data_IF_413262861039
#
_entry.id   IF_413262861039
#
_cell.length_a   1.000
_cell.length_b   1.000
_cell.length_c   1.000
_cell.angle_alpha   90.00
_cell.angle_beta   90.00
_cell.angle_gamma   90.00
#
_symmetry.space_group_name_H-M   'P 1'
#
loop_
_entity.id
_entity.type
_entity.pdbx_description
1 polymer ?
#
# COMPACT_ATOMS: atom_id res chain seq x y z
N UNK A 1 1.07 -6.62 -29.63
CA UNK A 1 1.22 -7.19 -28.14
C UNK A 1 -0.23 -6.93 -28.29
N UNK A 2 -1.53 -8.10 -27.84
CA UNK A 2 -2.77 -8.00 -27.71
C UNK A 2 -2.91 -6.89 -26.19
N UNK A 3 -3.53 -5.89 -26.34
CA UNK A 3 -3.73 -5.21 -25.14
C UNK A 3 -4.99 -6.05 -24.87
N UNK A 4 -4.96 -7.10 -23.71
CA UNK A 4 -6.11 -7.53 -22.70
C UNK A 4 -7.03 -6.21 -22.28
N UNK A 5 -7.96 -5.71 -23.11
CA UNK A 5 -8.53 -4.26 -22.29
C UNK A 5 -9.25 -5.13 -20.69
N UNK A 6 -8.10 -5.16 -19.44
CA UNK A 6 -9.28 -5.64 -18.61
C UNK A 6 -10.17 -5.11 -18.37
N UNK A 7 -12.20 -5.76 -18.42
CA UNK A 7 -13.18 -4.86 -18.33
C UNK A 7 -13.01 -4.73 -16.31
N UNK A 8 -12.54 -4.17 -16.05
CA UNK A 8 -13.31 -3.91 -14.34
C UNK A 8 -14.18 -2.68 -14.27
N UNK A 9 -15.13 -2.44 -12.95
CA UNK A 9 -16.04 -1.75 -13.15
C UNK A 9 -15.64 -0.20 -12.94
N UNK A 10 -15.76 0.82 -12.99
CA UNK A 10 -15.75 1.70 -12.73
C UNK A 10 -15.61 2.63 -11.14
N UNK A 11 -14.97 3.01 -10.53
CA UNK A 11 -14.54 3.81 -9.48
C UNK A 11 -14.07 2.59 -8.46
N UNK A 12 -15.13 2.72 -7.13
CA UNK A 12 -14.77 2.16 -6.26
C UNK A 12 -15.17 0.70 -6.30
N UNK A 13 -15.96 0.24 -7.34
CA UNK A 13 -16.56 -1.01 -7.79
C UNK A 13 -15.43 -2.02 -8.29
N UNK A 14 -14.33 -1.19 -8.72
CA UNK A 14 -13.01 -2.25 -9.33
C UNK A 14 -12.43 -2.82 -8.07
N UNK A 15 -12.55 -1.83 -7.35
CA UNK A 15 -11.85 -2.55 -5.64
C UNK A 15 -12.73 -2.23 -4.85
N UNK A 16 -14.17 -3.34 -4.55
CA UNK A 16 -14.83 -2.90 -3.14
C UNK A 16 -14.39 -3.08 -1.61
N UNK A 17 -12.89 -3.29 -1.68
CA UNK A 17 -12.74 -4.05 -0.41
C UNK A 17 -12.19 -2.89 0.42
N UNK A 18 -11.94 -2.84 1.87
CA UNK A 18 -11.95 -1.27 2.42
C UNK A 18 -10.36 -2.12 3.48
N UNK A 19 -9.89 -3.31 3.07
CA UNK A 19 -8.46 -3.48 3.23
C UNK A 19 -7.92 -5.20 2.48
N UNK A 20 -6.85 -5.28 2.61
CA UNK A 20 -6.21 -6.70 1.91
C UNK A 20 -5.91 -7.23 2.82
N UNK A 21 -6.23 -8.69 3.48
CA UNK A 21 -6.22 -9.53 4.36
C UNK A 21 -5.89 -10.68 3.59
N UNK A 22 -5.63 -11.00 2.40
CA UNK A 22 -5.20 -12.14 1.66
C UNK A 22 -5.87 -12.03 0.43
N UNK A 23 -4.89 -12.79 -0.78
CA UNK A 23 -5.78 -12.80 -2.19
C UNK A 23 -6.86 -13.92 -2.94
N UNK A 24 -7.49 -14.71 -1.46
CA UNK A 24 -8.08 -15.80 -2.33
C UNK A 24 -9.47 -15.42 -2.13
N UNK A 25 -9.98 -14.48 -1.56
CA UNK A 25 -11.28 -13.71 -1.72
C UNK A 25 -11.42 -12.90 -2.84
N UNK A 26 -10.08 -12.78 -3.52
CA UNK A 26 -10.03 -11.70 -4.80
C UNK A 26 -11.14 -12.33 -5.92
N UNK A 27 -11.93 -11.60 -6.68
CA UNK A 27 -12.11 -11.76 -8.15
C UNK A 27 -11.54 -11.57 -9.23
N UNK A 28 -10.98 -12.14 -10.07
CA UNK A 28 -9.82 -12.02 -11.03
C UNK A 28 -10.27 -10.43 -11.57
N UNK A 29 -11.25 -10.17 -11.98
CA UNK A 29 -10.88 -8.42 -12.16
C UNK A 29 -10.12 -7.40 -11.21
N UNK A 30 -10.69 -7.67 -10.32
CA UNK A 30 -10.34 -6.98 -8.70
C UNK A 30 -8.33 -7.60 -8.97
N UNK A 31 -8.22 -8.42 -9.13
CA UNK A 31 -6.41 -8.76 -9.24
C UNK A 31 -5.79 -8.06 -10.74
N UNK A 32 -6.80 -7.96 -11.70
CA UNK A 32 -6.32 -6.77 -13.18
C UNK A 32 -6.18 -5.82 -12.32
N UNK A 33 -7.31 -4.90 -12.04
CA UNK A 33 -7.36 -3.88 -11.74
C UNK A 33 -6.09 -3.16 -11.07
N UNK A 34 -5.74 -4.10 -9.75
CA UNK A 34 -4.61 -3.98 -8.95
C UNK A 34 -2.81 -3.97 -10.22
N UNK A 35 -2.98 -4.92 -10.54
CA UNK A 35 -1.39 -4.96 -11.69
C UNK A 35 -1.82 -3.39 -12.84
N UNK A 36 -3.13 -3.25 -13.23
CA UNK A 36 -3.45 -2.03 -14.52
C UNK A 36 -3.13 -0.73 -13.36
N UNK A 37 -3.40 -0.54 -12.20
CA UNK A 37 -3.10 0.52 -11.34
C UNK A 37 -1.34 0.62 -10.74
N UNK A 38 -0.69 -0.79 -10.79
CA UNK A 38 0.68 -0.88 -10.33
C UNK A 38 1.65 -0.27 -11.95
N UNK A 39 1.08 -0.56 -12.39
CA UNK A 39 2.25 -0.39 -14.09
C UNK A 39 2.06 1.41 -14.13
N UNK A 40 1.04 2.24 -13.66
CA UNK A 40 0.93 3.50 -13.88
C UNK A 40 2.00 4.41 -12.81
N UNK A 41 1.99 3.20 -11.72
CA UNK A 41 3.28 3.96 -10.82
C UNK A 41 4.43 3.80 -11.06
N UNK A 42 4.36 2.41 -11.53
CA UNK A 42 6.17 2.11 -12.53
C UNK A 42 6.62 2.99 -13.29
N UNK A 43 5.28 3.80 -14.17
CA UNK A 43 5.68 4.51 -15.10
C UNK A 43 6.10 6.30 -14.13
N UNK A 44 5.54 6.16 -13.00
CA UNK A 44 6.01 7.20 -12.73
C UNK A 44 6.88 7.34 -11.65
N UNK A 45 7.29 6.36 -11.50
CA UNK A 45 8.44 5.80 -11.04
C UNK A 45 9.88 6.37 -11.72
N UNK A 46 9.73 6.20 -13.09
CA UNK A 46 10.75 6.32 -14.40
C UNK A 46 11.17 7.57 -14.78
N UNK A 47 10.36 8.66 -14.02
CA UNK A 47 10.10 10.29 -13.94
C UNK A 47 11.08 10.65 -12.83
N UNK A 48 11.68 11.91 -13.42
CA UNK A 48 12.45 12.94 -12.47
C UNK A 48 11.61 13.21 -11.17
N UNK A 49 10.80 13.71 -11.45
CA UNK A 49 9.30 13.82 -10.42
C UNK A 49 8.32 12.64 -10.12
N UNK A 50 9.02 11.84 -8.78
CA UNK A 50 8.39 10.87 -8.51
C UNK A 50 7.61 10.82 -7.43
N UNK A 51 6.92 12.08 -7.27
CA UNK A 51 5.77 12.77 -6.26
C UNK A 51 4.36 13.18 -6.83
N UNK A 52 3.53 12.52 -5.86
CA UNK A 52 1.84 12.74 -6.22
C UNK A 52 1.19 13.17 -4.80
N UNK A 53 0.78 14.22 -4.85
CA UNK A 53 -0.09 14.33 -3.49
C UNK A 53 -1.63 13.96 -3.06
N UNK A 54 -1.79 13.17 -3.57
CA UNK A 54 -3.39 12.16 -3.70
C UNK A 54 -3.24 11.74 -1.98
N UNK A 55 -2.47 11.86 -1.18
CA UNK A 55 -2.69 11.24 0.26
C UNK A 55 -1.80 12.27 1.41
N UNK A 56 -1.48 13.81 1.00
CA UNK A 56 -1.20 14.96 1.36
C UNK A 56 -2.52 15.22 2.42
N UNK A 57 -1.87 15.49 3.81
CA UNK A 57 -2.60 15.37 5.37
C UNK A 57 -3.15 13.86 5.76
N UNK A 58 -2.81 13.11 4.95
CA UNK A 58 -2.89 11.60 5.67
C UNK A 58 -1.58 11.29 5.85
N UNK A 59 -2.01 10.13 7.56
CA UNK A 59 -0.90 9.44 7.57
C UNK A 59 -1.13 8.11 7.56
N UNK A 60 0.34 7.61 7.37
CA UNK A 60 -0.03 5.63 6.78
C UNK A 60 0.87 5.36 8.36
N UNK A 61 0.98 4.60 9.46
CA UNK A 61 1.52 3.84 10.75
C UNK A 61 2.04 2.23 9.66
N UNK A 62 3.24 2.17 9.57
CA UNK A 62 3.26 1.00 9.08
C UNK A 62 4.15 -0.06 10.70
N UNK A 63 3.32 -0.47 11.16
CA UNK A 63 2.97 -1.67 12.15
C UNK A 63 3.92 -2.90 11.64
N UNK A 64 4.88 -3.50 11.91
CA UNK A 64 5.98 -4.61 11.94
C UNK A 64 5.95 -5.21 12.81
N UNK A 65 5.68 -6.11 13.56
CA UNK A 65 6.04 -6.94 14.61
C UNK A 65 7.46 -7.89 14.43
N UNK A 66 7.42 -8.08 13.24
CA UNK A 66 8.65 -8.64 12.42
C UNK A 66 9.46 -8.22 11.67
N UNK A 67 10.86 -8.22 11.16
CA UNK A 67 11.52 -7.49 10.83
C UNK A 67 11.57 -8.30 9.46
N UNK A 68 10.99 -7.10 8.85
CA UNK A 68 10.68 -7.34 7.35
C UNK A 68 11.57 -5.73 6.35
N UNK A 69 12.75 -6.15 6.01
CA UNK A 69 12.96 -4.98 5.44
C UNK A 69 12.53 -4.30 3.98
N UNK A 70 12.30 -5.73 3.15
CA UNK A 70 11.69 -5.35 1.59
C UNK A 70 10.28 -4.29 1.91
N UNK A 71 9.51 -5.28 3.22
CA UNK A 71 7.63 -5.05 2.65
C UNK A 71 7.88 -3.69 3.70
N UNK A 72 8.45 -3.41 4.40
CA UNK A 72 8.75 -1.55 5.19
C UNK A 72 9.03 -0.70 4.02
N UNK A 73 10.32 -0.85 3.78
CA UNK A 73 11.21 -0.19 2.77
C UNK A 73 9.46 -0.01 1.67
N UNK A 74 9.13 -0.56 0.98
CA UNK A 74 8.82 -0.60 -0.34
C UNK A 74 7.34 0.14 0.60
N UNK A 75 6.39 0.16 1.08
CA UNK A 75 5.42 0.60 2.40
C UNK A 75 5.71 2.17 2.62
N UNK A 76 7.02 2.23 2.80
CA UNK A 76 7.37 3.34 3.07
C UNK A 76 7.32 4.35 1.84
N UNK A 77 8.30 3.95 0.79
CA UNK A 77 8.51 4.22 -0.24
C UNK A 77 7.41 4.85 -1.04
N UNK A 78 6.23 3.65 -1.00
CA UNK A 78 4.79 4.46 -1.37
C UNK A 78 4.11 5.50 -0.87
N UNK A 79 4.12 5.28 -0.01
CA UNK A 79 3.61 6.52 0.67
C UNK A 79 3.80 7.83 0.55
N UNK A 80 5.07 7.50 0.77
CA UNK A 80 5.97 9.51 0.97
C UNK A 80 5.65 9.00 -1.07
N UNK A 81 5.56 8.93 -1.29
CA UNK A 81 5.61 9.27 -3.23
C UNK A 81 4.41 9.96 -3.16
N UNK A 82 3.01 9.45 -2.25
CA UNK A 82 1.94 10.18 -2.46
C UNK A 82 1.48 11.06 -1.44
N UNK A 83 2.68 11.65 -1.06
CA UNK A 83 2.76 12.92 -0.12
C UNK A 83 2.05 12.40 1.51
N UNK A 84 2.20 11.21 1.54
CA UNK A 84 1.28 10.94 3.22
C UNK A 84 2.83 11.01 4.27
N UNK A 85 2.19 11.16 5.22
CA UNK A 85 3.32 11.61 6.14
C UNK A 85 3.05 9.86 6.82
N UNK A 86 4.69 9.11 6.60
CA UNK A 86 4.56 8.17 7.22
C UNK A 86 5.48 7.38 8.59
N UNK A 87 4.44 6.86 8.91
CA UNK A 87 5.67 6.48 10.46
C UNK A 87 5.69 4.78 10.64
N UNK A 88 7.01 4.29 11.02
CA UNK A 88 7.54 3.08 11.06
C UNK A 88 7.76 2.48 12.77
N UNK A 89 6.43 2.27 13.11
CA UNK A 89 6.27 1.68 14.41
C UNK A 89 7.28 0.07 14.43
N UNK A 90 8.42 0.36 14.92
CA UNK A 90 9.62 -0.95 15.31
C UNK A 90 9.12 -1.42 16.60
N UNK A 91 8.29 -2.66 16.51
CA UNK A 91 7.57 -3.25 17.84
C UNK A 91 9.09 -4.07 18.72
N UNK A 92 10.18 -4.11 18.17
CA UNK A 92 11.59 -4.28 18.87
C UNK A 92 12.41 -3.33 20.08
N UNK A 93 11.55 -2.18 19.49
CA UNK A 93 11.98 -0.97 20.32
C UNK A 93 10.92 -0.51 21.31
N UNK A 94 9.64 -0.48 21.02
CA UNK A 94 8.44 0.25 21.79
C UNK A 94 7.79 -0.98 22.48
N UNK A 95 7.94 -0.51 24.29
CA UNK A 95 7.67 -0.86 25.28
C UNK A 95 6.61 -2.45 25.38
N UNK A 96 6.25 -3.28 24.61
CA UNK A 96 6.33 -4.37 24.64
C UNK A 96 7.54 -4.69 26.26
N UNK A 97 7.84 -4.15 26.68
CA UNK A 97 8.59 -4.56 27.82
C UNK A 97 7.99 -3.36 29.12
N UNK A 98 6.89 -3.22 28.87
CA UNK A 98 5.77 -2.02 30.19
C UNK A 98 4.38 -3.39 29.73
N UNK A 99 4.31 -3.94 29.81
CA UNK A 99 3.17 -4.76 30.23
C UNK A 99 1.74 -4.07 29.34
N UNK A 100 1.73 -3.04 28.97
CA UNK A 100 0.72 -2.46 27.87
C UNK A 100 0.46 -3.53 26.50
N UNK A 101 -1.00 -4.19 26.70
CA UNK A 101 -0.89 -5.21 25.29
C UNK A 101 -1.49 -4.25 24.50
N UNK A 102 -0.96 -4.77 23.18
CA UNK A 102 -1.04 -4.25 22.06
C UNK A 102 -2.39 -3.82 21.43
N UNK A 103 -3.21 -3.86 22.24
CA UNK A 103 -4.91 -3.96 21.93
C UNK A 103 -5.23 -2.34 22.55
N UNK A 104 -4.16 -1.88 23.71
CA UNK A 104 -4.72 -0.68 24.73
C UNK A 104 -4.36 0.49 24.03
#
# INVERSE_FOLDING_TARGET
MTSLVASYPAGSAAFPHRGLVGIAGLAPHEILFLLEEAEQWVKLNRLPQKHDNRLAGLTIINAFFENSTRTLLSFEIAGKRLGADVVNMQAAQSSIKKGETLID
#
